data_IF_574695621178
#
_entry.id   IF_574695621178
#
_cell.length_a   1.000
_cell.length_b   1.000
_cell.length_c   1.000
_cell.angle_alpha   90.00
_cell.angle_beta   90.00
_cell.angle_gamma   90.00
#
_symmetry.space_group_name_H-M   'P 1'
#
loop_
_entity.id
_entity.type
_entity.pdbx_description
1 polymer ?
#
# COMPACT_ATOMS: atom_id res chain seq x y z
N UNK A 1 1.63 11.35 -19.75
CA UNK A 1 0.66 10.45 -19.63
C UNK A 1 0.38 10.24 -18.15
N UNK A 2 -0.68 10.06 -17.79
CA UNK A 2 -1.27 9.78 -16.23
C UNK A 2 -1.21 8.67 -15.92
N UNK A 3 -0.17 8.10 -14.68
CA UNK A 3 -0.90 6.74 -14.64
C UNK A 3 -1.36 6.28 -13.22
N UNK A 4 -1.98 5.79 -13.05
CA UNK A 4 -2.74 5.00 -11.65
C UNK A 4 -2.60 3.85 -11.05
N UNK A 5 -2.29 3.94 -9.64
CA UNK A 5 -1.39 2.72 -9.13
C UNK A 5 -2.32 2.59 -8.06
N UNK A 6 -3.63 1.13 -8.12
CA UNK A 6 -4.65 0.79 -7.66
C UNK A 6 -4.37 -1.48 -7.53
N UNK A 7 -4.64 -1.92 -6.79
CA UNK A 7 -4.96 -3.79 -6.28
C UNK A 7 -6.04 -3.81 -5.86
N UNK A 8 -6.78 -4.41 -6.16
CA UNK A 8 -8.19 -5.41 -5.75
C UNK A 8 -7.55 -5.32 -4.23
N UNK A 9 -6.15 -5.89 -3.98
CA UNK A 9 -5.79 -6.31 -2.51
C UNK A 9 -5.90 -4.60 -1.72
N UNK A 10 -6.64 -3.86 -2.22
CA UNK A 10 -6.43 -2.04 -1.25
C UNK A 10 -7.94 -3.08 -0.34
N UNK A 11 -8.10 -3.97 0.75
CA UNK A 11 -9.32 -4.32 1.25
C UNK A 11 -8.75 -4.18 2.21
N UNK A 12 -9.33 -4.60 3.65
CA UNK A 12 -9.22 -5.02 4.27
C UNK A 12 -10.51 -4.63 5.58
N UNK A 13 -10.65 -5.11 6.57
CA UNK A 13 -11.73 -5.13 7.63
C UNK A 13 -10.79 -4.15 8.67
N UNK A 14 -11.60 -3.71 8.76
CA UNK A 14 -10.73 -2.78 10.47
C UNK A 14 -12.17 -2.82 11.69
N UNK A 15 -12.45 -4.11 12.20
CA UNK A 15 -13.50 -3.59 12.78
C UNK A 15 -13.54 -2.29 13.97
N UNK A 16 -14.14 -1.47 14.33
CA UNK A 16 -14.51 -0.41 15.66
C UNK A 16 -13.75 0.49 14.96
N UNK A 17 -13.05 0.51 13.59
CA UNK A 17 -12.24 1.90 13.24
C UNK A 17 -13.31 2.36 12.15
N UNK A 18 -12.84 3.85 12.23
CA UNK A 18 -13.48 5.05 11.27
C UNK A 18 -12.29 5.02 9.75
N UNK A 19 -12.32 4.11 9.27
CA UNK A 19 -11.36 4.36 8.03
C UNK A 19 -12.32 3.73 7.05
N UNK A 20 -12.81 4.32 6.06
CA UNK A 20 -13.41 3.47 5.23
C UNK A 20 -12.94 2.94 4.05
N UNK A 21 -11.97 1.84 4.41
CA UNK A 21 -10.95 1.14 3.31
C UNK A 21 -11.85 0.83 2.48
N UNK A 22 -13.16 0.69 1.93
CA UNK A 22 -14.39 0.49 0.39
C UNK A 22 -13.46 1.50 -0.11
N UNK A 23 -13.27 3.09 0.55
CA UNK A 23 -13.27 4.13 -0.75
C UNK A 23 -12.08 4.06 -1.26
N UNK A 24 -11.43 3.15 -1.27
CA UNK A 24 -9.98 2.81 -2.43
C UNK A 24 -10.49 2.26 -3.73
N UNK A 25 -11.44 1.73 -3.51
CA UNK A 25 -12.67 0.40 -4.39
C UNK A 25 -13.04 1.77 -5.08
N UNK A 26 -13.65 1.91 -4.69
CA UNK A 26 -14.69 2.63 -5.12
C UNK A 26 -14.35 4.11 -5.55
N UNK A 27 -12.85 4.72 -5.20
CA UNK A 27 -12.54 5.44 -6.09
C UNK A 27 -11.89 4.92 -7.88
N UNK A 28 -11.41 3.74 -7.55
CA UNK A 28 -11.01 3.25 -8.87
C UNK A 28 -12.11 2.75 -9.45
N UNK A 29 -12.97 2.38 -9.24
CA UNK A 29 -14.53 2.41 -9.99
C UNK A 29 -14.96 3.83 -10.95
N UNK A 30 -14.81 4.30 -9.95
CA UNK A 30 -15.57 5.86 -10.36
C UNK A 30 -14.61 6.32 -11.70
N UNK A 31 -13.41 6.14 -11.23
CA UNK A 31 -11.97 6.41 -12.21
C UNK A 31 -12.23 5.79 -13.51
N UNK A 32 -12.46 4.36 -13.30
CA UNK A 32 -12.77 3.55 -14.35
C UNK A 32 -14.37 3.68 -15.51
N UNK A 33 -14.98 3.49 -14.52
CA UNK A 33 -16.30 4.21 -15.10
C UNK A 33 -16.59 5.69 -15.83
N UNK A 34 -15.30 6.55 -15.70
CA UNK A 34 -15.40 7.80 -16.34
C UNK A 34 -14.15 7.29 -18.04
N UNK A 35 -13.82 6.69 -17.78
CA UNK A 35 -12.34 5.96 -19.13
C UNK A 35 -11.05 6.65 -18.75
N UNK A 36 -10.74 7.01 -17.65
CA UNK A 36 -9.54 7.46 -17.26
C UNK A 36 -8.58 6.71 -16.76
N UNK A 37 -9.11 5.05 -16.21
CA UNK A 37 -8.50 4.40 -16.36
C UNK A 37 -8.75 3.51 -17.06
N UNK A 38 -6.89 2.70 -17.90
CA UNK A 38 -7.35 2.01 -18.89
C UNK A 38 -6.12 1.05 -18.37
N UNK A 39 -6.10 0.06 -19.40
CA UNK A 39 -5.40 -1.37 -19.23
C UNK A 39 -4.37 -0.36 -19.28
N UNK A 40 -3.76 0.60 -20.59
CA UNK A 40 -2.51 1.06 -20.51
C UNK A 40 -1.74 2.42 -19.45
N UNK A 41 -2.73 2.53 -18.71
CA UNK A 41 -2.17 3.54 -17.46
C UNK A 41 -2.30 2.80 -15.91
N UNK A 42 -3.20 1.86 -16.14
CA UNK A 42 -3.22 1.20 -14.88
C UNK A 42 -1.64 0.14 -14.44
N UNK A 43 -1.08 1.02 -13.10
CA UNK A 43 -0.33 0.12 -12.70
C UNK A 43 -0.66 -0.56 -11.45
N UNK A 44 -0.34 -2.40 -11.19
CA UNK A 44 -0.69 -2.91 -10.08
C UNK A 44 0.43 -2.73 -9.33
N UNK A 45 0.73 -2.59 -7.75
CA UNK A 45 2.04 -2.38 -7.07
C UNK A 45 2.49 -3.81 -6.76
N UNK A 46 3.21 -3.63 -6.70
CA UNK A 46 4.10 -4.87 -6.09
C UNK A 46 4.52 -4.68 -4.52
N UNK A 47 4.49 -5.51 -3.30
CA UNK A 47 4.96 -5.24 -2.09
C UNK A 47 6.31 -4.86 -2.18
N UNK A 48 7.02 -3.90 -1.65
CA UNK A 48 8.43 -3.19 -0.75
C UNK A 48 9.19 -4.71 -0.46
N UNK A 49 10.18 -5.03 -0.94
CA UNK A 49 11.11 -5.31 -0.48
C UNK A 49 12.04 -4.68 0.57
N UNK A 50 12.06 -5.57 1.63
CA UNK A 50 12.97 -5.33 3.33
C UNK A 50 12.94 -4.11 3.04
N UNK A 51 14.44 -4.13 2.27
CA UNK A 51 15.23 -3.14 1.98
C UNK A 51 14.67 -1.99 1.57
N UNK A 52 13.77 -1.89 0.92
CA UNK A 52 13.33 -0.33 0.50
C UNK A 52 12.55 0.25 1.86
N UNK A 53 12.27 -0.58 2.59
CA UNK A 53 11.01 -0.78 3.84
C UNK A 53 12.25 -0.10 5.00
N UNK A 54 13.60 -0.80 5.11
CA UNK A 54 14.75 -0.50 5.79
C UNK A 54 15.42 1.02 5.44
N UNK A 55 14.37 2.26 4.57
CA UNK A 55 15.16 3.07 4.40
C UNK A 55 14.73 4.60 5.31
N UNK A 56 13.67 4.18 5.97
CA UNK A 56 12.73 4.65 6.77
C UNK A 56 12.47 3.74 8.13
N UNK A 57 12.49 2.36 8.16
CA UNK A 57 11.97 1.96 9.41
C UNK A 57 13.29 1.02 9.83
N UNK A 58 13.61 0.89 11.00
CA UNK A 58 14.59 0.12 11.83
C UNK A 58 14.56 -1.05 11.50
N UNK A 59 15.52 -1.69 11.70
CA UNK A 59 15.85 -3.66 11.74
C UNK A 59 14.93 -4.38 12.71
N UNK A 60 14.61 -3.61 13.63
CA UNK A 60 14.37 -4.10 14.93
C UNK A 60 12.65 -4.13 14.91
N UNK A 61 12.17 -2.71 14.66
CA UNK A 61 11.09 -2.60 13.91
C UNK A 61 10.10 -3.38 12.76
N UNK A 62 11.24 -3.77 11.85
CA UNK A 62 11.00 -4.67 10.76
C UNK A 62 10.55 -6.03 11.48
N UNK A 63 11.58 -6.35 11.92
CA UNK A 63 12.03 -8.09 12.68
C UNK A 63 10.47 -7.98 13.45
N UNK A 64 9.94 -7.29 14.08
CA UNK A 64 8.65 -7.71 15.07
C UNK A 64 7.49 -7.19 14.60
N UNK A 65 7.39 -6.01 13.33
CA UNK A 65 6.06 -6.29 12.40
C UNK A 65 5.98 -7.54 11.69
N UNK A 66 7.09 -8.22 11.12
CA UNK A 66 7.03 -9.41 9.81
C UNK A 66 7.01 -10.75 10.43
N UNK A 67 7.31 -10.60 12.18
CA UNK A 67 6.77 -11.78 13.14
C UNK A 67 5.56 -11.29 13.66
N UNK A 68 5.00 -10.19 13.65
CA UNK A 68 3.81 -10.10 13.84
C UNK A 68 3.71 -10.01 15.62
N UNK A 69 5.03 -9.62 16.23
CA UNK A 69 4.79 -9.36 17.56
C UNK A 69 4.69 -7.92 17.80
N UNK A 70 3.84 -8.02 19.17
CA UNK A 70 3.26 -7.12 20.08
C UNK A 70 4.42 -6.56 21.13
N UNK A 71 4.94 -5.36 19.93
CA UNK A 71 5.61 -4.82 21.39
C UNK A 71 5.80 -3.11 21.41
N UNK A 72 6.42 -2.80 22.57
CA UNK A 72 6.11 -0.78 22.14
C UNK A 72 6.87 -0.41 20.94
N UNK A 73 7.64 -1.63 19.77
CA UNK A 73 7.56 -0.51 19.16
C UNK A 73 6.69 -0.91 17.63
N UNK A 74 5.34 -1.75 18.09
CA UNK A 74 4.58 -2.22 16.88
C UNK A 74 3.10 -1.76 17.97
N UNK A 75 2.99 -1.47 18.65
CA UNK A 75 1.79 -1.48 19.92
C UNK A 75 1.34 0.28 19.78
N UNK A 76 2.00 0.94 18.98
CA UNK A 76 0.94 2.38 19.11
C UNK A 76 0.75 2.81 17.33
N UNK A 77 0.60 1.73 16.44
CA UNK A 77 -0.19 1.35 15.61
C UNK A 77 -1.53 1.48 15.75
N UNK A 78 -2.03 1.62 17.01
CA UNK A 78 -3.79 1.14 17.15
C UNK A 78 -4.39 0.05 16.24
N UNK A 79 -3.86 -0.46 15.34
CA UNK A 79 -4.21 -1.96 14.87
C UNK A 79 -4.21 -3.08 15.17
N UNK A 80 -4.72 -4.09 14.63
CA UNK A 80 -4.75 -5.31 14.98
C UNK A 80 -3.05 -5.84 14.10
N UNK A 81 -2.46 -5.98 14.68
CA UNK A 81 -1.01 -6.74 14.21
C UNK A 81 -1.30 -8.11 13.86
N UNK A 82 -2.02 -8.32 12.69
CA UNK A 82 -2.13 -9.63 11.66
C UNK A 82 -1.57 -9.40 10.47
N UNK A 83 -1.70 -10.42 9.85
CA UNK A 83 -1.34 -10.65 8.30
C UNK A 83 -1.86 -9.98 7.38
N UNK A 84 -3.38 -9.78 7.24
CA UNK A 84 -4.66 -9.21 7.03
C UNK A 84 -4.13 -7.51 6.76
N UNK A 85 -3.45 -7.05 7.75
CA UNK A 85 -2.83 -5.72 7.91
C UNK A 85 -1.94 -5.31 7.84
N UNK A 86 -1.03 -6.03 8.00
CA UNK A 86 0.66 -6.07 7.43
C UNK A 86 0.28 -6.57 5.76
N UNK A 87 -0.80 -7.11 5.33
CA UNK A 87 -0.79 -7.32 3.70
C UNK A 87 -0.98 -6.11 2.96
N UNK A 88 -1.93 -5.30 3.99
CA UNK A 88 -2.92 -3.87 2.91
C UNK A 88 -1.99 -3.21 3.27
N UNK A 89 -0.99 -2.62 4.65
CA UNK A 89 0.00 -1.59 4.46
C UNK A 89 1.07 -2.12 3.59
N UNK A 90 1.99 -2.87 3.76
CA UNK A 90 2.98 -3.29 2.41
C UNK A 90 2.60 -3.54 0.93
N UNK A 91 1.09 -3.93 0.53
CA UNK A 91 0.71 -3.47 -1.08
C UNK A 91 0.26 -2.10 -1.28
N UNK A 92 -0.20 -1.19 -0.36
CA UNK A 92 -0.48 0.40 -0.01
C UNK A 92 0.71 0.95 -0.40
N UNK A 93 1.49 0.47 0.86
CA UNK A 93 3.36 1.18 0.55
C UNK A 93 3.96 0.86 -0.92
N UNK A 94 3.60 -0.32 -1.08
CA UNK A 94 4.41 -0.46 -2.28
C UNK A 94 3.57 0.24 -4.04
N UNK A 95 2.09 0.28 -3.75
CA UNK A 95 1.68 1.61 -4.52
C UNK A 95 2.47 2.81 -5.08
N UNK A 96 2.80 2.93 -3.89
CA UNK A 96 3.57 4.91 -3.55
C UNK A 96 4.96 4.63 -4.19
N UNK A 97 5.65 3.33 -4.08
CA UNK A 97 6.66 2.94 -4.61
C UNK A 97 6.68 3.12 -5.98
N UNK A 98 5.70 1.92 -6.54
CA UNK A 98 5.32 1.75 -7.85
C UNK A 98 5.04 3.14 -8.80
N UNK A 99 4.19 4.26 -7.93
CA UNK A 99 3.99 5.00 -8.56
C UNK A 99 5.03 5.81 -8.77
N UNK A 100 6.31 6.17 -7.45
CA UNK A 100 7.42 7.13 -8.16
C UNK A 100 8.33 6.24 -8.91
N UNK A 101 8.73 4.71 -8.98
CA UNK A 101 9.10 3.92 -10.06
C UNK A 101 8.77 4.55 -11.25
N UNK A 102 7.74 4.33 -11.63
CA UNK A 102 6.81 4.78 -12.97
C UNK A 102 7.04 6.06 -13.21
N UNK A 103 6.94 7.26 -12.69
CA UNK A 103 7.52 8.40 -12.83
C UNK A 103 9.03 8.67 -12.73
N UNK A 104 9.99 8.11 -12.65
CA UNK A 104 11.40 7.95 -12.87
C UNK A 104 11.85 7.15 -14.09
N UNK A 105 11.15 6.31 -14.20
CA UNK A 105 11.08 5.86 -15.65
C UNK A 105 10.26 6.26 -17.17
N UNK A 106 9.55 7.56 -17.12
CA UNK A 106 9.36 8.18 -17.84
C UNK A 106 9.44 9.48 -18.00
N UNK A 107 9.60 10.17 -17.06
CA UNK A 107 9.91 11.65 -16.58
C UNK A 107 11.10 11.84 -16.40
N UNK A 108 11.69 11.35 -15.77
CA UNK A 108 13.85 11.52 -15.64
C UNK A 108 14.64 11.65 -17.36
N UNK A 109 15.36 12.79 -17.49
CA UNK A 109 16.00 12.26 -18.91
C UNK A 109 16.96 11.70 -18.76
#
# INVERSE_FOLDING_TARGET
MLYFCYSDKYTGELPGHVFPIEKYKMVYERLKSKELITDKNLIEPIKPLRKELSLVHTNNYLDDLFNLRLTHRTYPSELPLNQKILDFFLITTGGTISAAKIFLLFHLP
#
